data_IF_526165436010
#
_entry.id   IF_526165436010
#
_cell.length_a   1.000
_cell.length_b   1.000
_cell.length_c   1.000
_cell.angle_alpha   90.00
_cell.angle_beta   90.00
_cell.angle_gamma   90.00
#
_symmetry.space_group_name_H-M   'P 1'
#
loop_
_entity.id
_entity.type
_entity.pdbx_description
1 polymer ?
#
# COMPACT_ATOMS: atom_id res chain seq x y z
N UNK A 1 -19.34 8.58 -6.72
CA UNK A 1 -18.29 9.13 -7.64
C UNK A 1 -18.93 9.59 -9.00
N UNK A 2 -18.31 9.95 -9.80
CA UNK A 2 -18.80 10.30 -11.22
C UNK A 2 -18.15 9.06 -11.88
N UNK A 3 -19.21 8.71 -12.99
CA UNK A 3 -19.14 7.54 -14.02
C UNK A 3 -18.76 7.99 -15.26
N UNK A 4 -17.63 7.58 -15.68
CA UNK A 4 -17.15 8.11 -17.13
C UNK A 4 -17.17 6.73 -18.34
N UNK A 5 -18.05 6.72 -19.18
CA UNK A 5 -18.31 5.70 -19.53
C UNK A 5 -16.89 5.94 -20.92
N UNK A 6 -16.17 5.51 -21.36
CA UNK A 6 -15.98 6.00 -23.29
C UNK A 6 -16.67 4.94 -24.05
N UNK A 7 -16.94 5.36 -25.07
CA UNK A 7 -17.62 5.25 -26.53
C UNK A 7 -17.03 5.07 -27.57
N UNK A 8 -16.29 4.12 -28.26
CA UNK A 8 -15.08 3.71 -29.19
C UNK A 8 -14.11 2.75 -28.74
N UNK A 9 -14.31 2.12 -28.11
CA UNK A 9 -14.09 0.35 -28.39
C UNK A 9 -15.21 -0.18 -28.04
N UNK A 10 -15.43 -1.41 -29.24
CA UNK A 10 -16.28 -2.53 -29.31
C UNK A 10 -16.96 -2.82 -27.99
N UNK A 11 -16.24 -2.28 -26.81
CA UNK A 11 -16.85 -2.80 -25.99
C UNK A 11 -17.30 -1.72 -24.44
N UNK A 12 -18.23 -1.89 -24.04
CA UNK A 12 -18.24 -0.51 -23.33
C UNK A 12 -17.48 -0.21 -21.66
N UNK A 13 -16.99 0.61 -21.40
CA UNK A 13 -15.86 0.88 -20.57
C UNK A 13 -16.39 2.11 -19.64
N UNK A 14 -16.83 1.30 -17.90
CA UNK A 14 -16.99 1.84 -16.79
C UNK A 14 -15.97 2.53 -16.40
N UNK A 15 -15.16 3.57 -15.97
CA UNK A 15 -14.38 3.77 -15.04
C UNK A 15 -15.13 4.49 -14.21
N UNK A 16 -14.54 4.10 -12.88
CA UNK A 16 -14.85 4.44 -11.38
C UNK A 16 -13.92 4.90 -10.32
N UNK A 17 -14.25 6.02 -10.22
CA UNK A 17 -13.21 7.14 -9.04
C UNK A 17 -13.59 6.28 -7.68
N UNK A 18 -12.80 5.47 -6.90
CA UNK A 18 -13.32 5.10 -5.74
C UNK A 18 -12.67 6.08 -4.30
N UNK A 19 -11.77 6.96 -4.53
CA UNK A 19 -11.36 8.42 -4.07
C UNK A 19 -10.11 7.65 -3.64
N UNK A 20 -9.41 8.72 -2.38
CA UNK A 20 -8.07 8.59 -1.97
C UNK A 20 -8.21 7.17 -0.77
N UNK A 21 -7.47 5.99 -1.42
CA UNK A 21 -6.94 4.53 -0.65
C UNK A 21 -6.04 4.12 -0.89
N UNK A 22 -5.34 3.93 -1.95
CA UNK A 22 -3.90 3.44 -1.71
C UNK A 22 -2.72 4.24 -2.42
N UNK A 23 -3.74 5.33 -2.76
CA UNK A 23 -2.69 6.60 -3.61
C UNK A 23 -3.78 8.10 -3.44
N UNK A 24 -3.49 9.36 -4.31
CA UNK A 24 -4.77 9.88 -4.09
C UNK A 24 -5.87 9.88 -5.03
N UNK A 25 -6.22 8.99 -5.44
CA UNK A 25 -7.35 8.68 -6.68
C UNK A 25 -7.28 7.48 -7.44
N UNK A 26 -7.61 6.90 -6.77
CA UNK A 26 -7.81 5.17 -7.09
C UNK A 26 -8.89 5.43 -7.89
N UNK A 27 -8.60 4.38 -8.40
CA UNK A 27 -10.26 4.18 -9.29
C UNK A 27 -9.82 3.10 -9.78
N UNK A 28 -10.74 1.74 -10.79
CA UNK A 28 -11.57 0.82 -11.46
C UNK A 28 -11.89 0.88 -12.59
N UNK A 29 -11.61 -0.17 -13.28
CA UNK A 29 -12.34 -0.22 -14.78
C UNK A 29 -12.89 -1.13 -14.93
N UNK A 30 -14.30 -1.44 -14.85
CA UNK A 30 -15.35 -2.62 -15.09
C UNK A 30 -15.47 -2.65 -16.48
N UNK A 31 -15.39 -4.09 -16.92
CA UNK A 31 -16.27 -4.17 -18.28
C UNK A 31 -17.04 -5.14 -18.15
N UNK A 32 -18.56 -4.67 -17.96
CA UNK A 32 -19.43 -5.73 -17.40
C UNK A 32 -20.15 -6.60 -19.01
N UNK A 33 -19.92 -6.35 -20.16
CA UNK A 33 -20.30 -7.43 -20.79
C UNK A 33 -19.42 -8.43 -20.99
N UNK A 34 -18.03 -8.67 -20.33
CA UNK A 34 -17.29 -9.65 -20.23
C UNK A 34 -16.92 -9.77 -18.84
N UNK A 35 -17.86 -9.09 -17.58
CA UNK A 35 -17.59 -9.47 -16.02
C UNK A 35 -16.33 -9.32 -15.53
N UNK A 36 -15.94 -8.12 -16.09
CA UNK A 36 -13.92 -8.01 -15.52
C UNK A 36 -13.68 -6.64 -14.91
N UNK A 37 -13.20 -7.19 -13.92
CA UNK A 37 -12.82 -5.60 -13.38
C UNK A 37 -11.54 -5.52 -12.85
N UNK A 38 -10.70 -4.14 -13.65
CA UNK A 38 -9.31 -4.04 -13.37
C UNK A 38 -9.36 -3.40 -12.16
N UNK A 39 -8.66 -3.80 -10.94
CA UNK A 39 -8.94 -3.18 -9.83
C UNK A 39 -7.98 -2.50 -9.38
N UNK A 40 -6.58 -1.95 -10.11
CA UNK A 40 -5.35 -2.16 -9.92
C UNK A 40 -5.13 -2.04 -7.99
N UNK A 41 -3.99 -1.36 -7.40
CA UNK A 41 -3.89 -1.20 -6.33
C UNK A 41 -4.69 -1.45 -5.15
N UNK A 42 -6.32 -1.48 -5.75
CA UNK A 42 -6.93 -1.60 -4.69
C UNK A 42 -6.89 -3.17 -4.07
N UNK A 43 -6.46 -4.11 -5.13
CA UNK A 43 -6.54 -5.48 -4.33
C UNK A 43 -4.70 -6.11 -5.26
N UNK A 44 -4.31 -6.84 -3.62
CA UNK A 44 -3.29 -7.48 -3.71
C UNK A 44 -3.72 -8.85 -3.37
N UNK A 45 -3.30 -9.82 -4.08
CA UNK A 45 -3.46 -10.93 -3.94
C UNK A 45 -2.63 -12.21 -3.37
N UNK A 46 -2.81 -12.79 -2.50
CA UNK A 46 -1.88 -13.64 -1.96
C UNK A 46 -0.24 -12.74 -1.33
N UNK A 47 -0.52 -11.52 -1.38
CA UNK A 47 0.32 -10.30 -0.79
C UNK A 47 -0.06 -9.18 -0.40
N UNK A 48 0.65 -9.17 1.32
CA UNK A 48 -0.22 -8.36 2.10
C UNK A 48 -0.29 -6.38 0.73
N UNK A 49 -1.32 -5.84 1.22
CA UNK A 49 -1.51 -4.43 0.40
C UNK A 49 -0.32 -3.73 1.24
N UNK A 50 0.18 -3.04 0.60
CA UNK A 50 1.40 -2.19 1.07
C UNK A 50 0.06 -0.64 1.03
N UNK A 51 -0.27 -0.71 2.53
CA UNK A 51 -1.08 0.58 3.31
C UNK A 51 0.03 2.11 3.05
N UNK A 52 -0.08 2.75 2.79
CA UNK A 52 0.93 3.94 2.34
C UNK A 52 0.03 5.23 2.92
N UNK A 53 -1.28 5.15 3.51
CA UNK A 53 -1.98 5.84 3.95
C UNK A 53 -3.16 4.86 5.25
N UNK A 54 -3.21 5.46 5.83
CA UNK A 54 -4.91 5.23 6.50
C UNK A 54 -5.75 5.88 6.59
N UNK A 55 -7.14 5.69 7.20
CA UNK A 55 -7.60 4.71 7.72
C UNK A 55 -7.78 3.20 7.40
N UNK A 56 -7.61 2.00 7.19
CA UNK A 56 -7.97 0.91 6.91
C UNK A 56 -9.29 0.59 6.29
N UNK A 57 -10.36 1.65 6.97
CA UNK A 57 -12.12 1.65 6.70
C UNK A 57 -12.13 1.84 5.52
N UNK A 58 -11.48 2.84 4.74
CA UNK A 58 -11.57 3.36 3.19
C UNK A 58 -11.35 1.97 2.58
N UNK A 59 -10.56 1.54 2.59
CA UNK A 59 -10.66 -0.07 2.08
C UNK A 59 -11.71 -0.80 2.30
N UNK A 60 -12.13 -1.16 3.53
CA UNK A 60 -13.24 -1.67 3.57
C UNK A 60 -14.36 -1.43 2.88
N UNK A 61 -14.37 -0.36 3.05
CA UNK A 61 -15.74 0.43 2.18
C UNK A 61 -15.55 0.22 0.75
N UNK A 62 -14.66 0.37 0.24
CA UNK A 62 -13.93 1.01 -1.41
C UNK A 62 -14.64 -0.97 -2.01
N UNK A 63 -14.01 -1.53 -1.17
CA UNK A 63 -14.44 -3.24 -1.30
C UNK A 63 -15.66 -3.61 -1.06
N UNK A 64 -16.54 -3.41 -0.05
CA UNK A 64 -17.39 -3.56 -0.21
C UNK A 64 -18.41 -2.88 -1.13
N UNK A 65 -18.14 -1.69 -1.72
CA UNK A 65 -18.83 -0.62 -2.85
C UNK A 65 -18.62 -2.13 -3.81
N UNK A 66 -17.26 -2.77 -3.90
CA UNK A 66 -16.76 -3.28 -5.34
C UNK A 66 -17.85 -4.63 -5.44
N UNK A 67 -18.09 -5.06 -4.03
CA UNK A 67 -18.82 -6.64 -4.05
C UNK A 67 -20.36 -6.28 -4.38
N UNK A 68 -20.78 -5.19 -3.84
CA UNK A 68 -22.20 -4.60 -4.33
C UNK A 68 -21.91 -3.96 -6.02
N UNK A 69 -21.14 -3.88 -6.63
CA UNK A 69 -21.55 -3.65 -7.93
C UNK A 69 -20.70 -4.78 -9.25
N UNK A 70 -20.86 -5.85 -8.73
CA UNK A 70 -19.79 -7.02 -9.29
C UNK A 70 -20.89 -8.15 -8.97
N UNK A 71 -20.85 -8.75 -9.78
CA UNK A 71 -21.72 -10.52 -9.83
C UNK A 71 -20.52 -11.72 -9.49
N UNK A 72 -21.09 -12.64 -9.33
CA UNK A 72 -20.46 -14.03 -8.31
C UNK A 72 -19.09 -14.67 -9.49
N UNK A 73 -20.10 -14.20 -10.57
CA UNK A 73 -19.05 -15.04 -12.04
C UNK A 73 -18.17 -13.53 -12.17
N UNK A 74 -17.92 -12.13 -11.80
CA UNK A 74 -17.09 -11.82 -12.18
C UNK A 74 -15.21 -11.73 -12.41
N UNK A 75 -14.58 -11.67 -12.90
CA UNK A 75 -13.19 -11.87 -12.59
C UNK A 75 -12.80 -10.50 -12.35
N UNK A 76 -11.67 -10.50 -11.54
CA UNK A 76 -10.70 -9.09 -11.04
C UNK A 76 -9.31 -9.41 -11.31
N UNK A 77 -8.90 -8.57 -12.10
CA UNK A 77 -7.53 -8.23 -12.56
C UNK A 77 -6.81 -7.61 -10.78
N UNK A 78 -6.12 -7.74 -10.14
CA UNK A 78 -5.21 -6.97 -9.29
C UNK A 78 -4.24 -6.28 -9.74
N UNK A 79 -4.01 -4.85 -9.14
CA UNK A 79 -2.90 -4.76 -9.66
C UNK A 79 -1.57 -5.40 -8.80
N UNK A 80 -1.44 -6.05 -7.93
CA UNK A 80 -0.33 -7.36 -8.01
C UNK A 80 -1.17 -8.73 -7.42
N UNK A 81 -0.50 -9.99 -7.57
CA UNK A 81 -0.91 -11.02 -7.42
C UNK A 81 -1.25 -11.69 -9.03
N UNK A 82 -2.11 -13.16 -8.47
CA UNK A 82 -2.64 -13.45 -9.22
C UNK A 82 -4.44 -13.09 -9.93
N UNK A 83 -4.96 -13.12 -10.98
CA UNK A 83 -6.38 -12.75 -11.24
C UNK A 83 -7.15 -13.67 -10.34
N UNK A 84 -8.58 -13.02 -9.98
CA UNK A 84 -9.36 -13.80 -9.16
C UNK A 84 -10.71 -13.77 -8.87
N UNK A 85 -11.17 -14.10 -8.40
CA UNK A 85 -13.02 -13.91 -7.97
C UNK A 85 -13.19 -13.04 -7.05
N UNK A 86 -14.36 -13.09 -6.90
CA UNK A 86 -14.75 -12.44 -5.34
C UNK A 86 -14.47 -12.78 -3.91
N UNK A 87 -13.93 -14.29 -4.03
CA UNK A 87 -13.17 -14.70 -2.70
C UNK A 87 -11.90 -13.62 -2.64
N UNK A 88 -11.47 -13.24 -3.32
CA UNK A 88 -10.13 -12.80 -3.14
C UNK A 88 -10.35 -10.94 -3.34
N UNK A 89 -11.67 -10.28 -3.66
CA UNK A 89 -12.08 -8.94 -3.01
C UNK A 89 -12.41 -9.44 -1.30
N UNK A 90 -13.20 -10.46 -1.16
CA UNK A 90 -13.52 -10.82 0.26
C UNK A 90 -12.10 -10.66 1.22
N UNK A 91 -11.21 -11.67 0.69
CA UNK A 91 -10.05 -11.92 1.47
C UNK A 91 -9.19 -10.70 1.54
N UNK A 92 -8.95 -9.67 0.62
CA UNK A 92 -8.26 -8.56 1.26
C UNK A 92 -9.51 -7.51 2.20
N UNK A 93 -10.85 -7.74 2.05
CA UNK A 93 -11.71 -7.00 2.70
C UNK A 93 -11.49 -7.37 4.18
N UNK A 94 -11.30 -8.66 4.46
CA UNK A 94 -11.14 -9.27 5.60
C UNK A 94 -9.86 -8.74 6.47
N UNK A 95 -9.11 -8.96 5.71
CA UNK A 95 -7.81 -8.47 5.77
C UNK A 95 -7.55 -6.85 6.48
N UNK A 96 -8.80 -5.93 6.33
CA UNK A 96 -8.12 -4.83 6.40
C UNK A 96 -9.11 -4.51 7.25
N UNK A 97 -10.70 -5.24 7.78
CA UNK A 97 -11.36 -5.65 8.55
C UNK A 97 -10.61 -5.58 10.17
N UNK A 98 -9.96 -6.79 10.18
CA UNK A 98 -8.96 -7.49 10.52
C UNK A 98 -8.07 -6.52 11.51
N UNK A 99 -7.42 -5.49 10.58
CA UNK A 99 -6.56 -4.72 10.79
C UNK A 99 -6.79 -3.48 11.69
N UNK A 100 -7.71 -2.62 11.02
CA UNK A 100 -8.75 -1.89 11.93
C UNK A 100 -9.21 -2.39 13.23
N UNK A 101 -10.23 -3.53 13.22
CA UNK A 101 -10.39 -4.13 14.95
C UNK A 101 -8.91 -4.45 15.68
N UNK A 102 -7.99 -5.17 15.06
CA UNK A 102 -6.69 -5.30 15.55
C UNK A 102 -6.00 -4.47 16.53
N UNK A 103 -6.29 -3.06 16.03
CA UNK A 103 -5.69 -1.67 16.32
C UNK A 103 -6.24 -1.27 16.80
N UNK A 104 -8.04 -0.93 16.97
CA UNK A 104 -8.67 -0.59 18.21
C UNK A 104 -8.17 -0.98 19.42
N UNK A 105 -8.28 -2.57 19.78
CA UNK A 105 -7.72 -3.30 20.90
C UNK A 105 -6.59 -2.97 21.61
N UNK A 106 -5.33 -1.88 20.58
CA UNK A 106 -4.12 -1.67 21.45
C UNK A 106 -4.48 -0.19 22.22
N UNK A 107 -3.98 -1.13 23.24
CA UNK A 107 -3.81 0.54 24.60
C UNK A 107 -3.07 1.75 24.11
N UNK A 108 -3.48 3.20 25.28
CA UNK A 108 -2.25 4.22 25.04
C UNK A 108 -2.27 4.92 23.79
N UNK A 109 -3.42 5.20 23.29
CA UNK A 109 -3.38 5.44 21.42
C UNK A 109 -2.74 6.93 21.00
N UNK A 110 -2.82 7.87 21.93
CA UNK A 110 -1.72 9.08 22.44
C UNK A 110 -0.54 8.49 22.17
N UNK A 111 0.14 7.53 22.80
CA UNK A 111 1.58 7.22 22.57
C UNK A 111 2.36 6.67 21.71
N UNK A 112 3.25 7.47 21.08
CA UNK A 112 3.73 6.79 19.54
C UNK A 112 4.67 5.61 20.18
N UNK A 113 5.49 5.62 20.87
CA UNK A 113 5.95 4.69 21.61
C UNK A 113 5.41 3.29 21.81
N UNK A 114 4.01 3.12 21.97
CA UNK A 114 3.20 2.22 21.93
C UNK A 114 3.02 1.73 20.41
N UNK A 115 3.36 1.94 19.28
CA UNK A 115 3.31 2.02 17.78
C UNK A 115 4.01 0.26 17.90
N UNK A 116 5.15 -0.03 17.91
CA UNK A 116 5.92 -1.66 18.23
C UNK A 116 5.08 -2.15 18.98
N UNK A 117 4.73 -1.85 20.17
CA UNK A 117 3.84 -3.10 20.73
C UNK A 117 2.63 -3.72 20.03
N UNK A 118 1.92 -2.51 19.61
CA UNK A 118 0.82 -2.82 18.87
C UNK A 118 0.95 -3.51 17.39
N UNK A 119 1.69 -2.94 16.69
CA UNK A 119 2.18 -3.53 15.38
C UNK A 119 2.62 -5.44 15.46
N UNK A 120 3.18 -5.30 16.57
CA UNK A 120 3.75 -6.87 17.26
C UNK A 120 2.13 -7.75 17.86
N UNK A 121 1.82 -6.75 18.33
CA UNK A 121 0.40 -7.78 19.32
C UNK A 121 -0.48 -7.72 18.03
N UNK A 122 -0.88 -6.91 16.77
CA UNK A 122 -1.54 -7.06 15.17
C UNK A 122 -1.23 -8.14 14.66
N UNK A 123 0.23 -8.39 14.25
CA UNK A 123 0.73 -9.34 13.71
C UNK A 123 0.67 -10.65 14.44
N UNK A 124 0.97 -10.76 15.51
CA UNK A 124 0.72 -12.39 16.20
C UNK A 124 -0.51 -12.52 16.29
N UNK A 125 -1.79 -11.79 16.68
CA UNK A 125 -2.87 -12.41 17.21
C UNK A 125 -3.85 -12.56 15.52
N UNK A 126 -3.17 -12.44 14.62
CA UNK A 126 -3.73 -12.72 13.16
C UNK A 126 -4.02 -13.73 12.75
N UNK A 127 -5.59 -14.07 12.56
CA UNK A 127 -5.56 -15.36 12.29
C UNK A 127 -4.47 -16.15 11.52
N UNK A 128 -4.53 -17.66 11.42
CA UNK A 128 -3.65 -18.15 10.45
C UNK A 128 -3.94 -18.36 9.11
N UNK A 129 -5.51 -18.48 8.89
CA UNK A 129 -6.12 -18.83 7.56
C UNK A 129 -5.40 -16.98 6.77
N UNK A 130 -5.74 -16.01 7.44
CA UNK A 130 -5.13 -14.98 6.75
C UNK A 130 -3.81 -14.78 6.56
N UNK A 131 -2.97 -14.92 7.77
CA UNK A 131 -1.34 -15.34 7.93
C UNK A 131 -0.82 -15.77 6.70
N UNK A 132 -1.82 -17.39 6.22
CA UNK A 132 -1.46 -18.02 5.36
C UNK A 132 -1.81 -17.54 3.36
N UNK A 133 -2.32 -16.22 3.43
CA UNK A 133 -2.85 -14.85 2.59
C UNK A 133 -1.74 -13.89 2.77
N UNK A 134 -1.52 -13.84 3.57
CA UNK A 134 -0.63 -12.29 3.71
C UNK A 134 0.80 -12.51 4.40
N UNK A 135 1.97 -13.10 3.64
CA UNK A 135 2.91 -13.53 4.71
C UNK A 135 3.78 -12.49 4.59
N UNK A 136 3.89 -11.06 4.29
CA UNK A 136 4.57 -10.22 4.31
C UNK A 136 4.99 -9.63 5.78
N UNK A 137 5.17 -9.80 7.08
CA UNK A 137 4.71 -9.22 8.31
C UNK A 137 5.41 -8.02 8.79
N UNK A 138 6.25 -7.15 7.93
CA UNK A 138 6.84 -5.98 7.48
C UNK A 138 5.73 -5.44 7.24
N UNK A 139 4.86 -5.43 5.97
CA UNK A 139 3.81 -4.71 5.75
C UNK A 139 2.70 -4.90 6.53
N UNK A 140 1.92 -5.71 6.73
CA UNK A 140 1.47 -6.00 8.10
C UNK A 140 1.39 -4.93 9.29
N UNK A 141 2.47 -4.88 9.82
CA UNK A 141 2.67 -4.18 10.69
C UNK A 141 2.71 -2.62 10.68
N UNK A 142 3.78 -2.57 9.34
CA UNK A 142 3.07 -0.80 8.73
C UNK A 142 2.18 -0.37 8.65
N UNK A 143 1.06 -1.32 7.90
CA UNK A 143 -0.43 -0.94 8.07
C UNK A 143 -0.77 -1.17 9.42
N UNK A 144 -0.56 -1.88 10.10
CA UNK A 144 -0.48 -1.18 11.80
C UNK A 144 -0.63 0.25 12.77
N UNK A 145 0.60 0.23 12.13
CA UNK A 145 1.72 1.65 13.17
C UNK A 145 0.42 2.76 12.16
N UNK A 146 0.41 2.43 10.43
CA UNK A 146 -0.51 3.91 10.15
C UNK A 146 -2.05 3.87 10.36
N UNK A 147 -2.43 2.71 10.80
CA UNK A 147 -4.07 2.49 10.98
C UNK A 147 -3.88 3.19 12.55
N UNK A 148 -3.36 2.71 13.25
CA UNK A 148 -2.80 3.78 14.72
C UNK A 148 -2.73 5.02 14.71
N UNK A 149 -1.55 5.54 13.72
CA UNK A 149 -1.60 7.13 13.20
C UNK A 149 -2.48 7.52 13.24
N UNK A 150 -3.63 7.34 11.81
CA UNK A 150 -4.85 7.38 11.17
C UNK A 150 -6.07 7.96 12.38
N UNK A 151 -6.20 7.14 13.61
CA UNK A 151 -6.98 6.87 14.67
C UNK A 151 -6.52 8.12 15.49
N UNK A 152 -5.06 8.39 15.93
CA UNK A 152 -4.75 9.21 16.38
C UNK A 152 -4.99 10.77 15.93
N UNK A 153 -4.82 10.97 14.53
CA UNK A 153 -5.56 12.02 13.96
C UNK A 153 -6.54 12.28 14.09
N UNK A 154 -7.42 11.37 14.03
CA UNK A 154 -8.81 11.24 13.63
C UNK A 154 -9.36 11.59 11.95
N UNK A 155 -8.16 10.84 11.40
CA UNK A 155 -8.67 11.15 9.89
C UNK A 155 -7.11 10.71 9.03
N UNK A 156 -6.90 10.90 7.96
CA UNK A 156 -6.05 10.32 7.19
C UNK A 156 -4.87 10.47 8.07
N UNK A 157 -3.17 9.38 8.04
CA UNK A 157 -2.54 9.60 8.45
C UNK A 157 -1.35 8.95 7.82
N UNK A 158 -0.20 9.63 7.66
CA UNK A 158 0.91 8.78 6.70
C UNK A 158 2.19 8.76 8.37
N UNK A 159 2.87 7.55 7.77
CA UNK A 159 3.86 7.14 8.70
C UNK A 159 5.58 7.85 7.50
N UNK A 160 6.54 8.66 7.99
CA UNK A 160 7.73 8.70 7.65
C UNK A 160 8.55 7.60 7.56
N UNK A 161 8.98 7.28 5.55
CA UNK A 161 9.42 6.59 5.35
C UNK A 161 10.73 6.58 5.81
N UNK A 162 11.89 7.44 6.61
CA UNK A 162 12.78 6.89 7.39
C UNK A 162 12.60 6.35 8.61
N UNK A 163 11.01 6.48 9.56
CA UNK A 163 10.38 5.22 10.05
C UNK A 163 10.29 4.04 9.65
N UNK A 164 9.55 3.82 8.45
CA UNK A 164 9.51 2.57 7.23
C UNK A 164 11.17 1.78 7.27
N UNK A 165 12.09 3.07 6.91
CA UNK A 165 13.69 2.16 6.86
C UNK A 165 14.05 1.61 8.10
N UNK A 166 13.59 2.53 8.98
CA UNK A 166 14.59 2.09 10.16
C UNK A 166 13.93 0.67 11.19
N UNK A 167 12.48 0.47 10.60
CA UNK A 167 12.03 -1.02 11.20
C UNK A 167 12.42 -1.87 9.81
N UNK A 168 12.50 -2.07 8.49
CA UNK A 168 13.22 -2.66 7.62
C UNK A 168 14.45 -3.07 8.34
N UNK A 169 15.01 -2.23 8.95
CA UNK A 169 16.60 -2.54 9.43
C UNK A 169 16.46 -3.34 10.59
N UNK A 170 15.81 -2.68 11.70
CA UNK A 170 15.75 -3.45 13.03
C UNK A 170 14.89 -4.26 13.35
N UNK A 171 14.09 -4.80 11.82
CA UNK A 171 13.45 -6.12 11.78
C UNK A 171 14.27 -7.12 11.15
N UNK A 172 14.84 -6.78 10.22
CA UNK A 172 16.18 -7.59 9.19
C UNK A 172 17.18 -7.72 10.27
N UNK A 173 17.52 -7.15 11.14
CA UNK A 173 18.94 -7.10 12.41
C UNK A 173 18.29 -8.03 13.30
N UNK A 174 16.86 -8.07 14.00
CA UNK A 174 16.31 -8.79 14.80
C UNK A 174 15.99 -10.43 14.30
N UNK A 175 15.64 -10.34 12.65
CA UNK A 175 15.28 -12.11 12.38
C UNK A 175 16.98 -12.71 11.55
N UNK A 176 17.92 -11.88 12.21
CA UNK A 176 19.72 -12.51 12.15
C UNK A 176 19.94 -12.76 13.26
N UNK A 177 18.66 -12.55 14.64
CA UNK A 177 19.80 -13.28 15.77
C UNK A 177 18.75 -14.61 16.28
N UNK A 178 18.05 -14.95 15.42
CA UNK A 178 17.00 -16.20 15.49
C UNK A 178 15.85 -16.67 15.74
N UNK A 179 14.83 -17.06 15.05
CA UNK A 179 13.67 -17.54 14.93
C UNK A 179 14.36 -19.23 14.72
N UNK A 180 13.95 -20.62 15.36
CA UNK A 180 13.99 -21.45 14.51
C UNK A 180 12.81 -21.64 13.83
N UNK A 181 12.91 -21.89 12.34
CA UNK A 181 11.85 -22.50 11.70
C UNK A 181 11.82 -21.86 10.50
N UNK A 182 12.33 -20.72 9.78
CA UNK A 182 12.00 -20.16 8.58
C UNK A 182 13.23 -20.13 7.48
N UNK A 183 13.46 -20.75 6.59
CA UNK A 183 14.81 -20.41 5.76
C UNK A 183 14.21 -19.48 4.74
N UNK A 184 14.56 -18.08 4.65
CA UNK A 184 14.41 -17.23 3.90
C UNK A 184 15.13 -16.32 2.52
N UNK A 185 15.80 -17.64 2.61
CA UNK A 185 16.87 -17.18 1.82
C UNK A 185 17.15 -17.21 0.32
N UNK A 186 15.87 -17.26 -0.61
CA UNK A 186 15.30 -17.30 -1.98
C UNK A 186 14.89 -15.30 -2.36
N UNK A 187 14.16 -15.27 -1.38
CA UNK A 187 13.43 -13.51 -1.71
C UNK A 187 14.12 -12.70 -1.36
N UNK A 188 15.31 -12.17 -0.92
CA UNK A 188 15.86 -10.56 -0.24
C UNK A 188 16.71 -10.41 -1.09
N UNK A 189 17.49 -11.02 -2.02
CA UNK A 189 19.10 -11.44 -2.69
C UNK A 189 18.26 -10.54 -3.88
N UNK A 190 17.73 -10.44 -4.65
CA UNK A 190 17.21 -9.60 -5.69
C UNK A 190 17.05 -8.41 -5.79
N UNK A 191 16.14 -7.87 -4.54
CA UNK A 191 16.14 -6.11 -4.08
C UNK A 191 17.28 -5.39 -3.84
N UNK A 192 18.36 -5.82 -3.37
CA UNK A 192 19.72 -5.20 -2.70
C UNK A 192 20.43 -4.88 -3.86
N UNK A 193 20.55 -5.94 -4.70
CA UNK A 193 21.08 -5.57 -6.31
C UNK A 193 20.71 -4.21 -7.14
N UNK A 194 19.06 -4.30 -6.59
CA UNK A 194 18.52 -3.00 -7.58
C UNK A 194 18.83 -1.63 -6.89
N UNK A 195 18.33 -1.76 -5.41
CA UNK A 195 18.45 -0.66 -5.30
C UNK A 195 20.06 0.29 -4.89
N UNK A 196 21.45 -0.77 -4.83
CA UNK A 196 22.45 -0.20 -5.31
C UNK A 196 22.82 0.74 -6.37
N UNK A 197 22.19 0.34 -7.52
CA UNK A 197 22.53 0.59 -8.90
C UNK A 197 21.99 1.97 -9.50
N UNK A 198 20.77 2.17 -8.38
CA UNK A 198 19.70 3.60 -8.87
C UNK A 198 20.60 4.35 -8.18
N UNK A 199 21.22 4.34 -6.92
CA UNK A 199 22.20 5.67 -6.03
C UNK A 199 23.21 5.71 -6.69
N UNK A 200 24.11 5.02 -7.81
CA UNK A 200 25.84 5.32 -8.29
C UNK A 200 24.89 6.32 -9.52
N UNK A 201 23.92 5.94 -10.16
CA UNK A 201 23.44 6.70 -11.40
C UNK A 201 23.12 7.87 -10.84
N UNK A 202 22.30 8.29 -10.25
CA UNK A 202 21.97 9.41 -9.39
C UNK A 202 23.09 10.67 -8.74
N UNK A 203 24.27 9.91 -8.43
CA UNK A 203 25.93 10.90 -8.42
C UNK A 203 26.54 11.53 -9.30
N UNK A 204 26.14 11.06 -10.58
CA UNK A 204 26.81 11.34 -11.60
C UNK A 204 26.22 12.53 -12.51
N UNK A 205 25.21 13.00 -12.24
CA UNK A 205 23.91 14.13 -12.98
C UNK A 205 24.41 15.36 -12.11
N UNK A 206 25.43 15.37 -11.32
CA UNK A 206 25.26 16.90 -10.56
C UNK A 206 26.76 17.49 -10.48
N UNK A 207 27.25 17.90 -11.87
CA UNK A 207 28.09 18.92 -11.62
C UNK A 207 28.43 19.19 -13.26
N UNK A 208 28.18 20.36 -13.15
CA UNK A 208 29.18 21.54 -14.12
C UNK A 208 28.13 22.99 -13.70
N UNK A 209 29.22 24.00 -14.19
CA UNK A 209 28.44 25.53 -13.62
C UNK A 209 28.19 26.26 -14.43
N UNK A 210 27.34 27.34 -14.85
CA UNK A 210 27.30 27.85 -15.67
C UNK A 210 27.64 29.73 -15.15
N UNK A 211 28.32 30.21 -16.01
CA UNK A 211 29.00 31.41 -15.31
C UNK A 211 28.46 32.80 -15.33
N UNK A 212 29.19 33.37 -14.33
CA UNK A 212 28.73 34.76 -14.34
C UNK A 212 29.12 35.76 -15.78
N UNK A 213 27.79 36.81 -16.37
CA UNK A 213 28.31 37.40 -16.63
C UNK A 213 27.53 38.82 -16.31
N UNK A 214 28.42 39.83 -15.65
CA UNK A 214 28.18 41.60 -16.00
C UNK A 214 28.44 42.12 -16.77
N UNK A 215 27.35 43.35 -17.01
CA UNK A 215 27.38 44.48 -17.56
C UNK A 215 26.85 45.37 -17.07
N UNK A 216 27.51 46.80 -16.94
CA UNK A 216 27.00 47.90 -16.05
C UNK A 216 27.08 48.74 -16.91
N UNK A 217 25.64 49.64 -16.48
CA UNK A 217 25.32 51.35 -16.96
C UNK A 217 24.90 51.56 -18.08
N UNK A 218 23.48 52.58 -18.35
CA UNK A 218 24.04 53.66 -18.55
C UNK A 218 22.64 54.46 -17.83
N UNK A 219 22.75 55.57 -17.66
CA UNK A 219 21.76 55.89 -16.72
C UNK A 219 21.48 57.87 -17.57
N UNK A 220 20.39 58.19 -17.19
CA UNK A 220 19.58 59.20 -17.50
C UNK A 220 19.39 59.63 -19.08
N UNK A 221 17.82 59.99 -19.39
CA UNK A 221 17.11 61.09 -19.03
C UNK A 221 15.82 60.82 -18.27
#
# INVERSE_FOLDING_TARGET
GDDITIEGSQVPVRFWHMGPIHSKSDSVILLPESKVCYTGDLLFINIAPVMWSGPAVTWVKALDDLVEATGEDWLFVPGHGPVTDLRGVRRVREFFSYLHEAVSRCRDLADPEADEPCALQVFNGMPKDLKESFHEPYRIMIGAVIERAARRAGGPAKVDIKFKLQWIGKMSGRLRMGLPGLDWRTGAFCFLRRARAETELGERHKSHPSRAVSLTALSRM
#
